data_IF_600309132280
#
_entry.id   IF_600309132280
#
_cell.length_a   1.000
_cell.length_b   1.000
_cell.length_c   1.000
_cell.angle_alpha   90.00
_cell.angle_beta   90.00
_cell.angle_gamma   90.00
#
_symmetry.space_group_name_H-M   'P 1'
#
loop_
_entity.id
_entity.type
_entity.pdbx_description
1 polymer ?
#
# COMPACT_ATOMS: atom_id res chain seq x y z
N UNK A 1 36.47 16.32 -29.61
CA UNK A 1 35.11 16.32 -29.92
C UNK A 1 34.76 15.35 -29.38
N UNK A 2 34.27 14.11 -29.95
CA UNK A 2 34.00 12.24 -29.86
C UNK A 2 33.72 12.72 -27.94
N UNK A 3 34.29 13.29 -26.90
CA UNK A 3 34.55 12.26 -25.38
C UNK A 3 33.75 13.54 -25.13
N UNK A 4 33.33 14.46 -25.50
CA UNK A 4 32.10 16.05 -24.92
C UNK A 4 30.85 15.23 -25.38
N UNK A 5 30.54 14.62 -27.06
CA UNK A 5 29.68 13.76 -27.40
C UNK A 5 29.17 12.80 -26.70
N UNK A 6 30.18 12.07 -25.88
CA UNK A 6 29.75 10.89 -25.00
C UNK A 6 29.31 11.21 -23.84
N UNK A 7 29.83 11.67 -22.72
CA UNK A 7 28.89 12.93 -22.12
C UNK A 7 27.57 13.70 -21.84
N UNK A 8 27.64 14.31 -22.88
CA UNK A 8 25.86 15.20 -23.73
C UNK A 8 24.88 13.86 -23.51
N UNK A 9 25.65 12.51 -24.91
CA UNK A 9 24.59 11.41 -24.19
C UNK A 9 24.25 11.02 -23.40
N UNK A 10 25.30 10.55 -22.20
CA UNK A 10 25.15 9.75 -20.72
C UNK A 10 24.05 10.82 -19.94
N UNK A 11 24.46 11.95 -20.21
CA UNK A 11 23.56 12.71 -19.76
C UNK A 11 22.25 13.09 -19.62
N UNK A 12 21.98 12.98 -21.02
CA UNK A 12 20.49 12.71 -22.17
C UNK A 12 19.84 11.33 -21.39
N UNK A 13 20.72 10.38 -21.36
CA UNK A 13 20.04 9.23 -21.22
C UNK A 13 19.72 9.10 -19.96
N UNK A 14 20.75 9.32 -19.03
CA UNK A 14 20.34 9.19 -17.60
C UNK A 14 18.87 9.99 -17.20
N UNK A 15 19.01 11.62 -17.67
CA UNK A 15 17.41 12.44 -17.23
C UNK A 15 16.66 11.80 -18.01
N UNK A 16 16.48 10.54 -19.30
CA UNK A 16 15.24 10.32 -19.84
C UNK A 16 15.33 9.56 -18.76
N UNK A 17 15.95 8.56 -18.53
CA UNK A 17 16.21 7.19 -17.23
C UNK A 17 14.91 7.91 -16.26
N UNK A 18 15.43 8.72 -15.66
CA UNK A 18 14.72 9.94 -14.36
C UNK A 18 13.60 10.06 -14.86
N UNK A 19 13.40 10.93 -15.87
CA UNK A 19 11.46 11.07 -15.92
C UNK A 19 11.09 9.60 -16.55
N UNK A 20 11.56 8.34 -16.89
CA UNK A 20 10.68 7.42 -17.18
C UNK A 20 10.56 6.80 -15.77
N UNK A 21 11.06 7.42 -14.44
CA UNK A 21 10.25 7.13 -13.27
C UNK A 21 9.13 8.29 -12.59
N UNK A 22 8.30 8.41 -13.52
CA UNK A 22 7.13 8.72 -13.54
C UNK A 22 6.35 7.82 -12.66
N UNK A 23 6.04 7.88 -11.22
CA UNK A 23 5.49 7.12 -10.65
C UNK A 23 3.72 7.08 -11.27
N UNK A 24 3.81 5.70 -12.13
CA UNK A 24 2.20 5.49 -12.70
C UNK A 24 1.68 5.02 -11.20
N UNK A 25 1.41 5.77 -9.91
CA UNK A 25 0.08 5.17 -9.27
C UNK A 25 -1.15 5.26 -9.37
N UNK A 26 -0.91 4.14 -10.97
CA UNK A 26 -2.78 3.78 -11.60
C UNK A 26 -3.20 2.60 -11.19
N UNK A 27 -1.83 1.57 -10.51
CA UNK A 27 -1.92 0.46 -10.47
C UNK A 27 -3.08 -0.07 -9.02
N UNK A 28 -2.77 1.28 -7.82
CA UNK A 28 -3.38 0.81 -6.54
C UNK A 28 -4.20 1.89 -6.40
N UNK A 29 -5.98 1.57 -6.18
CA UNK A 29 -6.79 2.66 -5.78
C UNK A 29 -6.86 2.12 -4.50
N UNK A 30 -8.27 3.26 -3.41
CA UNK A 30 -8.47 2.90 -2.26
C UNK A 30 -10.19 2.24 -2.70
N UNK A 31 -10.25 2.06 -3.83
CA UNK A 31 -11.31 0.92 -4.33
C UNK A 31 -11.14 -0.43 -3.99
N UNK A 32 -9.69 -1.15 -4.53
CA UNK A 32 -9.15 -2.42 -4.01
C UNK A 32 -9.28 -2.27 -2.46
N UNK A 33 -9.29 -1.12 -1.92
CA UNK A 33 -8.97 -1.63 -0.45
C UNK A 33 -10.09 -1.49 0.23
N UNK A 34 -11.49 -0.72 -0.05
CA UNK A 34 -12.88 -0.92 0.07
C UNK A 34 -13.38 -2.43 0.20
N UNK A 35 -12.69 -3.25 -1.31
CA UNK A 35 -13.67 -4.14 -1.03
C UNK A 35 -12.97 -5.20 -0.24
N UNK A 36 -11.54 -4.81 -0.05
CA UNK A 36 -10.83 -5.86 1.34
C UNK A 36 -11.42 -5.84 2.51
N UNK A 37 -11.63 -4.66 2.98
CA UNK A 37 -12.57 -4.16 3.82
C UNK A 37 -13.69 -4.73 4.56
N UNK A 38 -14.52 -4.93 3.75
CA UNK A 38 -15.55 -5.66 3.56
C UNK A 38 -15.50 -6.94 4.22
N UNK A 39 -14.59 -7.96 3.46
CA UNK A 39 -14.51 -8.89 3.72
C UNK A 39 -13.85 -9.41 5.10
N UNK A 40 -12.80 -8.44 5.96
CA UNK A 40 -12.58 -8.33 6.98
C UNK A 40 -13.31 -7.62 7.98
N UNK A 41 -14.60 -6.93 7.83
CA UNK A 41 -14.90 -6.51 9.11
C UNK A 41 -15.54 -7.18 9.67
N UNK A 42 -15.80 -8.74 9.98
CA UNK A 42 -16.32 -9.31 11.14
C UNK A 42 -15.43 -9.74 12.27
N UNK A 43 -13.91 -9.54 11.86
CA UNK A 43 -12.93 -9.95 12.09
C UNK A 43 -12.34 -8.33 12.68
N UNK A 44 -12.24 -7.65 11.92
CA UNK A 44 -12.24 -6.28 12.12
C UNK A 44 -13.04 -5.52 13.30
N UNK A 45 -14.19 -5.80 14.10
CA UNK A 45 -14.92 -5.83 14.71
C UNK A 45 -15.07 -6.76 16.00
N UNK A 46 -14.47 -7.69 15.69
CA UNK A 46 -14.17 -8.70 16.94
C UNK A 46 -15.06 -9.69 16.62
N UNK A 47 -16.71 -9.86 15.59
CA UNK A 47 -17.28 -10.56 16.37
C UNK A 47 -16.47 -12.52 15.84
N UNK A 48 -15.25 -12.03 14.52
CA UNK A 48 -14.84 -13.23 14.73
C UNK A 48 -13.38 -13.71 15.16
N UNK A 49 -12.72 -15.06 15.78
CA UNK A 49 -11.31 -14.66 16.26
C UNK A 49 -10.50 -14.80 15.31
N UNK A 50 -10.71 -14.78 14.14
CA UNK A 50 -9.60 -15.07 12.88
C UNK A 50 -10.24 -14.45 11.45
N UNK A 51 -9.30 -13.93 10.52
CA UNK A 51 -9.81 -13.22 9.42
C UNK A 51 -10.25 -14.70 8.51
N UNK A 52 -10.76 -14.58 7.69
CA UNK A 52 -11.49 -15.52 6.91
C UNK A 52 -10.97 -15.36 5.81
N UNK A 53 -10.70 -16.56 4.39
CA UNK A 53 -9.97 -17.01 3.44
C UNK A 53 -10.18 -15.74 2.71
N UNK A 54 -11.38 -15.49 2.17
CA UNK A 54 -11.79 -14.27 1.50
C UNK A 54 -10.77 -13.25 1.74
N UNK A 55 -10.95 -12.72 3.65
CA UNK A 55 -10.65 -11.25 4.14
C UNK A 55 -9.16 -11.71 3.35
N UNK A 56 -7.93 -12.67 4.30
CA UNK A 56 -7.00 -12.75 3.76
C UNK A 56 -6.43 -12.75 1.86
N UNK A 57 -7.18 -13.41 1.26
CA UNK A 57 -6.77 -13.20 -0.37
C UNK A 57 -7.23 -12.22 -0.36
N UNK A 58 -7.92 -11.00 -0.22
CA UNK A 58 -8.32 -9.64 -0.37
C UNK A 58 -7.07 -8.75 -0.12
N UNK A 59 -6.67 -8.65 1.01
CA UNK A 59 -5.33 -8.65 1.86
C UNK A 59 -4.31 -8.58 0.78
N UNK A 60 -4.02 -10.08 1.14
CA UNK A 60 -2.69 -10.30 -0.07
C UNK A 60 -2.56 -9.53 -1.46
N UNK A 61 -3.75 -9.80 -2.09
CA UNK A 61 -4.32 -9.10 -3.42
C UNK A 61 -4.14 -7.51 -3.22
N UNK A 62 -4.28 -7.00 -2.42
CA UNK A 62 -3.71 -5.10 -2.18
C UNK A 62 -2.27 -5.29 -1.92
N UNK A 63 -1.85 -5.71 -1.49
CA UNK A 63 0.04 -5.82 -1.28
C UNK A 63 0.70 -6.05 -1.70
N UNK A 64 -0.37 -7.16 -2.71
CA UNK A 64 1.04 -7.55 -3.91
C UNK A 64 0.48 -6.37 -4.69
N UNK A 65 0.01 -5.73 -4.99
CA UNK A 65 0.28 -4.59 -5.85
C UNK A 65 1.36 -3.25 -5.27
N UNK A 66 1.20 -3.11 -3.76
CA UNK A 66 1.57 -2.47 -3.27
C UNK A 66 3.51 -2.59 -3.90
N UNK A 67 3.82 -2.91 -4.75
CA UNK A 67 5.38 -2.79 -4.92
C UNK A 67 6.19 -1.43 -4.89
N UNK A 68 5.87 -0.38 -5.00
CA UNK A 68 6.60 0.56 -5.33
C UNK A 68 6.03 1.82 -4.19
N UNK A 69 6.91 2.21 -3.80
CA UNK A 69 7.15 3.40 -2.41
C UNK A 69 5.54 4.56 -2.81
N UNK A 70 5.65 4.72 -4.08
CA UNK A 70 3.87 5.57 -4.46
C UNK A 70 2.89 4.68 -4.10
N UNK A 71 2.70 3.45 -4.13
CA UNK A 71 1.76 2.62 -4.44
C UNK A 71 1.34 2.23 -2.45
N UNK A 72 2.66 2.05 -1.69
CA UNK A 72 2.77 1.82 -0.45
C UNK A 72 2.09 2.86 0.25
N UNK A 73 2.45 4.12 -0.14
CA UNK A 73 1.70 5.73 0.34
C UNK A 73 0.63 5.64 -0.07
N UNK A 74 0.01 5.34 -1.38
CA UNK A 74 -1.34 5.58 -1.77
C UNK A 74 -2.02 4.75 -0.52
N UNK A 75 -1.52 3.22 -0.42
CA UNK A 75 -2.45 2.31 0.60
C UNK A 75 -2.26 2.17 1.76
N UNK A 76 -0.88 2.93 2.03
CA UNK A 76 -1.55 3.47 3.86
C UNK A 76 -2.02 4.52 4.00
N UNK A 77 -2.50 5.92 2.88
CA UNK A 77 -3.48 7.09 3.02
C UNK A 77 -5.40 5.96 2.59
N UNK A 78 -5.03 5.07 2.11
CA UNK A 78 -6.59 4.54 1.99
C UNK A 78 -7.35 3.55 2.94
N UNK A 79 -5.74 2.86 3.83
CA UNK A 79 -6.02 2.36 4.92
C UNK A 79 -6.10 3.45 6.26
N UNK A 80 -5.63 4.73 5.92
CA UNK A 80 -6.30 5.48 7.13
C UNK A 80 -7.85 6.25 7.00
N UNK A 81 -8.06 6.04 5.96
CA UNK A 81 -9.31 6.80 5.43
C UNK A 81 -10.46 5.69 5.74
N UNK A 82 -10.08 4.50 5.85
CA UNK A 82 -10.87 3.34 5.80
C UNK A 82 -10.92 2.87 7.49
N UNK A 83 -9.58 3.00 8.27
CA UNK A 83 -10.00 2.96 9.16
C UNK A 83 -11.28 4.01 9.96
N UNK A 84 -11.47 4.98 10.01
CA UNK A 84 -12.50 5.96 9.65
C UNK A 84 -13.65 5.46 9.15
N UNK A 85 -13.88 4.51 8.25
CA UNK A 85 -15.16 4.55 8.00
C UNK A 85 -16.07 3.19 8.58
N UNK A 86 -15.71 2.06 9.45
CA UNK A 86 -16.01 1.02 9.96
C UNK A 86 -16.46 1.72 11.60
N UNK A 87 -17.60 1.58 11.86
CA UNK A 87 -18.02 1.89 12.96
C UNK A 87 -17.91 0.42 14.32
N UNK A 88 -17.71 0.53 15.27
CA UNK A 88 -16.85 -0.34 16.21
C UNK A 88 -16.30 -0.93 16.25
N UNK A 89 -15.20 -0.81 14.92
CA UNK A 89 -13.67 -1.39 14.63
C UNK A 89 -12.67 -1.12 16.07
N UNK A 90 -12.22 -2.42 16.12
CA UNK A 90 -10.61 -2.20 16.94
C UNK A 90 -9.70 -2.43 16.29
N UNK A 91 -8.92 -1.20 16.71
CA UNK A 91 -8.15 -0.78 15.71
C UNK A 91 -6.96 -1.99 15.82
N UNK A 92 -6.16 -2.69 16.85
CA UNK A 92 -6.31 -3.82 17.49
C UNK A 92 -5.96 -4.83 16.10
N UNK A 93 -6.97 -5.69 16.16
CA UNK A 93 -7.30 -6.26 15.08
C UNK A 93 -7.09 -5.62 13.82
N UNK A 94 -7.34 -5.06 12.97
CA UNK A 94 -7.23 -4.00 12.41
C UNK A 94 -5.53 -4.13 11.93
N UNK A 95 -4.90 -3.78 12.98
CA UNK A 95 -3.45 -4.08 13.10
C UNK A 95 -2.92 -5.33 12.73
N UNK A 96 -3.90 -6.11 12.66
CA UNK A 96 -3.34 -7.65 13.34
C UNK A 96 -3.70 -8.25 12.19
N UNK A 97 -4.08 -8.18 11.68
CA UNK A 97 -4.84 -8.35 9.89
C UNK A 97 -3.66 -8.97 9.14
N UNK A 98 -2.15 -7.85 8.50
CA UNK A 98 -1.15 -8.49 7.88
C UNK A 98 -0.64 -9.39 8.27
N UNK A 99 -0.73 -9.42 9.54
CA UNK A 99 0.55 -10.55 10.27
C UNK A 99 -0.29 -12.14 10.08
N UNK A 100 -1.51 -11.72 10.72
CA UNK A 100 -2.72 -13.07 10.50
C UNK A 100 -2.58 -13.76 9.33
N UNK A 101 -3.12 -12.94 8.01
CA UNK A 101 -2.66 -13.38 6.88
C UNK A 101 -1.45 -13.82 6.30
N UNK A 102 -0.31 -13.10 6.95
CA UNK A 102 1.01 -13.72 6.39
C UNK A 102 1.49 -13.13 5.54
N UNK A 103 0.84 -11.70 5.53
CA UNK A 103 1.47 -10.39 4.53
C UNK A 103 2.58 -9.60 4.98
N UNK A 104 3.62 -9.47 5.13
CA UNK A 104 4.55 -8.64 5.34
C UNK A 104 4.19 -7.09 5.73
N UNK A 105 4.18 -6.50 7.20
CA UNK A 105 4.02 -5.26 7.60
C UNK A 105 4.97 -4.18 6.96
N UNK A 106 4.74 -3.49 5.78
CA UNK A 106 5.88 -2.62 5.08
C UNK A 106 6.00 -1.26 5.38
N UNK A 107 4.46 -0.44 6.79
CA UNK A 107 4.64 0.29 7.47
C UNK A 107 3.69 0.31 8.96
N UNK A 108 3.71 1.28 9.79
CA UNK A 108 3.39 1.06 11.17
C UNK A 108 1.66 0.98 10.50
N UNK A 109 0.99 0.21 11.16
CA UNK A 109 -1.08 0.43 11.69
C UNK A 109 -1.28 1.94 12.13
N UNK A 110 -0.36 2.58 12.94
CA UNK A 110 -1.01 3.51 13.82
C UNK A 110 -1.57 4.36 12.78
N UNK A 111 -2.85 5.06 13.48
CA UNK A 111 -3.51 6.10 12.56
C UNK A 111 -2.90 7.26 12.51
N UNK A 112 -1.98 7.78 12.93
CA UNK A 112 -1.31 8.89 13.18
C UNK A 112 0.22 8.62 12.14
N UNK A 113 0.80 7.40 11.19
CA UNK A 113 1.44 7.25 11.19
C UNK A 113 2.17 8.12 9.76
N UNK A 114 2.61 8.72 9.84
CA UNK A 114 2.81 9.59 8.39
C UNK A 114 3.64 9.21 7.49
N UNK A 115 2.44 8.93 5.92
CA UNK A 115 2.13 7.59 4.99
C UNK A 115 3.47 8.17 4.02
N UNK A 116 3.41 9.68 4.44
CA UNK A 116 5.09 10.20 3.30
C UNK A 116 6.52 9.84 4.18
N UNK A 117 6.62 9.45 5.02
CA UNK A 117 7.76 8.93 5.10
C UNK A 117 8.29 7.60 5.04
N UNK A 118 7.12 6.53 3.93
CA UNK A 118 7.18 5.51 3.30
C UNK A 118 8.35 6.07 2.15
N UNK A 119 9.61 5.21 2.16
CA UNK A 119 10.37 5.55 1.35
C UNK A 119 10.28 4.38 0.06
#
# INVERSE_FOLDING_TARGET
MAKFSRIAYFMVVFGIVVHLMVERGEALSCGDLSASVSQCSSYATGAVGNPSGGCCSAVKGVYALAKTSADRKVLCNCLKQSSSAVPNVQLSNVAAIPQKCGVPLSFSPDPNFNCNSIQ
#
